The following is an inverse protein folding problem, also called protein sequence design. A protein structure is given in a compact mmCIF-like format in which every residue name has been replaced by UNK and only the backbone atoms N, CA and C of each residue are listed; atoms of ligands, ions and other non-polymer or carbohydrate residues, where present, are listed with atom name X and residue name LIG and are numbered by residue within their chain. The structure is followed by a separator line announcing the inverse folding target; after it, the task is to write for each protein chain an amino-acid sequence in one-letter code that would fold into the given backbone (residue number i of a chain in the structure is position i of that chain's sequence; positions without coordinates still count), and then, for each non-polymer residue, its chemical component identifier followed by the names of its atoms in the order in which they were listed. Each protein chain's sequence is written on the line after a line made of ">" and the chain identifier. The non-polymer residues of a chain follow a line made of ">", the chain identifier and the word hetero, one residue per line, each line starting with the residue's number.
data_IF_868198647087
#
_entry.id   IF_868198647087
#
_cell.length_a   1.000
_cell.length_b   1.000
_cell.length_c   1.000
_cell.angle_alpha   90.00
_cell.angle_beta   90.00
_cell.angle_gamma   90.00
#
_symmetry.space_group_name_H-M   'P 1'
#
loop_
_entity.id
_entity.type
_entity.pdbx_description
1 polymer ?
#
# COMPACT_ATOMS: atom_id res chain seq x y z
N UNK A 1 -28.66 17.43 -0.31
CA UNK A 1 -29.20 15.91 -1.13
C UNK A 1 -27.87 15.27 -1.25
N UNK A 2 -27.30 15.84 -2.10
CA UNK A 2 -25.21 15.49 -3.03
C UNK A 2 -24.75 15.01 -1.93
N UNK A 3 -24.57 15.64 -0.12
CA UNK A 3 -23.53 15.89 0.65
C UNK A 3 -24.31 14.42 1.68
N UNK A 4 -25.03 14.08 1.64
CA UNK A 4 -26.05 13.11 2.23
C UNK A 4 -25.81 11.40 1.43
N UNK A 5 -26.02 11.67 0.40
CA UNK A 5 -25.68 10.33 -0.71
C UNK A 5 -24.20 9.91 -0.69
N UNK A 6 -23.27 11.29 -0.59
CA UNK A 6 -21.41 10.83 -0.49
C UNK A 6 -21.24 10.26 0.76
N UNK A 7 -22.03 10.46 2.00
CA UNK A 7 -21.80 10.56 3.26
C UNK A 7 -22.26 8.81 3.27
N UNK A 8 -23.26 7.98 3.03
CA UNK A 8 -23.88 6.79 2.78
C UNK A 8 -22.64 6.33 2.22
N UNK A 9 -22.22 6.55 0.80
CA UNK A 9 -21.48 6.06 -0.23
C UNK A 9 -19.83 5.80 0.93
N UNK A 10 -19.28 6.33 1.70
CA UNK A 10 -18.32 6.39 2.01
C UNK A 10 -18.46 5.41 3.48
N UNK A 11 -19.63 5.31 3.99
CA UNK A 11 -20.00 4.50 5.19
C UNK A 11 -20.42 3.09 4.25
N UNK A 12 -20.57 2.62 2.83
CA UNK A 12 -20.77 1.43 2.55
C UNK A 12 -20.04 0.30 3.12
N UNK A 13 -21.21 -0.72 3.37
CA UNK A 13 -20.65 -1.45 4.67
C UNK A 13 -19.20 -2.46 3.43
N UNK A 14 -19.58 -2.91 2.21
CA UNK A 14 -18.65 -3.47 0.94
C UNK A 14 -17.46 -3.04 1.33
N UNK A 15 -17.40 -1.43 1.47
CA UNK A 15 -15.92 -0.79 1.99
C UNK A 15 -15.08 -1.48 2.93
N UNK A 16 -15.92 -2.04 4.29
CA UNK A 16 -15.47 -2.15 5.45
C UNK A 16 -14.98 -3.78 5.28
N UNK A 17 -15.69 -4.17 4.74
CA UNK A 17 -15.90 -5.41 4.25
C UNK A 17 -14.56 -5.84 3.81
N UNK A 18 -14.21 -4.89 2.65
CA UNK A 18 -12.95 -4.92 1.53
C UNK A 18 -11.52 -4.38 2.34
N UNK A 19 -11.71 -2.88 3.26
CA UNK A 19 -10.09 -3.01 4.28
C UNK A 19 -10.01 -4.13 4.91
N UNK A 20 -11.20 -4.57 5.59
CA UNK A 20 -10.78 -5.85 6.43
C UNK A 20 -10.09 -6.96 5.70
N UNK A 21 -10.56 -7.74 4.39
CA UNK A 21 -9.90 -8.86 4.09
C UNK A 21 -8.65 -7.94 3.30
N UNK A 22 -8.26 -7.17 2.91
CA UNK A 22 -7.18 -6.58 2.36
C UNK A 22 -5.88 -6.12 3.17
N UNK A 23 -6.46 -6.09 4.33
CA UNK A 23 -5.69 -5.65 5.71
C UNK A 23 -5.00 -7.20 6.01
N UNK A 24 -6.42 -8.32 5.93
CA UNK A 24 -5.57 -9.75 6.43
C UNK A 24 -4.84 -9.92 5.68
N UNK A 25 -4.75 -9.83 4.50
CA UNK A 25 -4.40 -10.37 3.02
C UNK A 25 -2.76 -10.16 3.15
N UNK A 26 -3.05 -8.25 3.58
CA UNK A 26 -1.53 -7.97 3.60
C UNK A 26 -0.56 -8.42 4.74
N UNK A 27 -1.76 -8.80 6.42
CA UNK A 27 -0.53 -9.48 7.34
C UNK A 27 -0.12 -10.71 7.33
N UNK A 28 -0.89 -11.41 6.35
CA UNK A 28 -0.47 -12.68 5.99
C UNK A 28 0.43 -12.96 5.07
N UNK A 29 0.82 -11.55 4.21
CA UNK A 29 2.31 -12.09 3.43
C UNK A 29 3.75 -11.21 4.32
N UNK A 30 2.89 -10.42 5.30
CA UNK A 30 4.20 -9.71 6.21
C UNK A 30 4.26 -10.11 7.43
N UNK A 31 4.08 -10.88 8.15
CA UNK A 31 4.25 -12.12 9.19
C UNK A 31 5.52 -12.71 8.44
N UNK A 32 5.43 -13.18 7.12
CA UNK A 32 7.21 -13.72 6.49
C UNK A 32 8.44 -12.87 7.41
N UNK A 33 8.16 -11.41 7.11
CA UNK A 33 8.86 -10.46 7.24
C UNK A 33 8.90 -9.85 8.89
N UNK A 34 8.66 -10.45 9.56
CA UNK A 34 7.86 -9.62 11.11
C UNK A 34 7.40 -8.34 11.02
N UNK A 35 6.37 -7.96 9.89
CA UNK A 35 5.49 -6.63 9.71
C UNK A 35 4.24 -7.03 10.11
N UNK A 36 3.37 -6.12 9.86
CA UNK A 36 2.03 -6.09 10.77
C UNK A 36 1.54 -4.24 9.91
N UNK A 37 0.37 -4.42 9.52
CA UNK A 37 -0.61 -3.48 9.43
C UNK A 37 -1.56 -3.65 9.48
N UNK A 38 -1.89 -2.50 10.90
CA UNK A 38 -3.38 -2.37 10.98
C UNK A 38 -4.18 -1.78 10.42
N UNK A 39 -3.90 -0.88 9.93
CA UNK A 39 -5.09 -0.10 9.05
C UNK A 39 -4.55 0.26 7.48
N UNK A 40 -4.55 -0.78 6.47
CA UNK A 40 -4.07 -0.55 5.09
C UNK A 40 -4.45 0.87 4.43
N UNK A 41 -5.46 1.53 5.47
CA UNK A 41 -5.57 3.19 4.69
C UNK A 41 -4.18 3.97 5.24
N UNK A 42 -3.60 3.76 5.56
CA UNK A 42 -2.80 4.61 6.25
C UNK A 42 -1.25 4.38 6.51
N UNK A 43 -0.88 2.95 6.89
CA UNK A 43 0.17 2.36 7.28
C UNK A 43 1.17 2.13 6.03
N UNK A 44 0.59 2.63 4.68
CA UNK A 44 1.00 1.90 3.37
C UNK A 44 1.53 3.12 2.77
N UNK A 45 1.36 4.31 4.05
CA UNK A 45 1.76 5.86 2.93
C UNK A 45 3.17 5.97 3.21
N UNK A 46 4.07 5.61 3.73
CA UNK A 46 5.14 5.75 4.67
C UNK A 46 6.36 5.27 3.30
N UNK A 47 5.65 4.45 2.88
CA UNK A 47 6.14 3.33 1.98
C UNK A 47 6.68 1.64 2.10
N UNK A 48 7.25 2.02 3.61
CA UNK A 48 7.73 0.80 4.21
C UNK A 48 7.31 -0.62 4.19
N UNK A 49 6.19 -0.90 4.23
CA UNK A 49 4.89 -1.97 4.54
C UNK A 49 4.89 -2.22 2.90
N UNK A 50 4.39 -0.91 1.92
CA UNK A 50 4.31 -1.10 0.87
C UNK A 50 5.37 -1.92 -0.02
N UNK A 51 7.05 -1.46 0.44
CA UNK A 51 8.07 -2.11 -0.20
C UNK A 51 8.40 -3.83 0.27
N UNK A 52 8.47 -4.08 1.24
CA UNK A 52 8.21 -5.07 2.03
C UNK A 52 7.19 -6.15 1.65
N UNK A 53 6.10 -5.82 1.58
CA UNK A 53 4.72 -6.99 0.76
C UNK A 53 5.26 -7.09 -0.63
N UNK A 54 6.03 -5.87 -1.28
CA UNK A 54 5.98 -6.46 -2.54
C UNK A 54 7.21 -7.26 -3.03
N UNK A 55 8.42 -7.02 -2.08
CA UNK A 55 9.51 -7.71 -2.02
C UNK A 55 8.74 -9.33 -1.52
N UNK A 56 8.30 -9.43 -0.78
CA UNK A 56 7.25 -10.35 -0.50
C UNK A 56 6.65 -11.44 -1.62
N UNK A 57 6.14 -10.40 -2.07
CA UNK A 57 5.32 -10.77 -3.62
C UNK A 57 6.16 -11.46 -4.42
N UNK A 58 6.72 -10.56 -4.83
CA UNK A 58 7.77 -10.62 -6.00
C UNK A 58 8.54 -11.44 -5.99
N UNK A 59 9.24 -11.80 -4.35
CA UNK A 59 10.19 -12.91 -4.00
C UNK A 59 11.45 -12.30 -4.64
N UNK A 60 11.51 -10.88 -5.23
CA UNK A 60 12.80 -9.98 -5.90
C UNK A 60 13.13 -9.17 -4.27
N UNK A 61 14.66 -8.84 -4.47
CA UNK A 61 14.73 -8.11 -3.61
C UNK A 61 14.80 -5.84 -3.96
N UNK A 62 14.48 -4.76 -3.75
CA UNK A 62 14.45 -3.89 -3.78
C UNK A 62 15.63 -3.11 -2.93
N UNK A 63 16.34 -2.38 -3.96
CA UNK A 63 18.13 -2.68 -3.12
C UNK A 63 18.15 -0.88 -2.33
N UNK A 64 17.50 -0.02 -2.48
CA UNK A 64 17.35 1.37 -2.35
C UNK A 64 16.11 2.02 -1.83
N UNK A 65 15.85 2.28 -0.58
CA UNK A 65 14.85 3.55 -0.34
C UNK A 65 15.17 3.61 0.75
N UNK A 66 14.69 4.70 1.49
CA UNK A 66 14.42 6.09 2.49
C UNK A 66 14.19 4.41 3.69
N UNK A 67 14.86 4.32 4.87
CA UNK A 67 14.79 2.84 5.69
C UNK A 67 14.26 4.15 7.10
N UNK A 68 13.80 4.96 6.81
CA UNK A 68 13.61 6.17 8.10
C UNK A 68 12.47 7.61 7.51
N UNK A 69 11.53 7.31 6.65
CA UNK A 69 11.31 8.06 6.08
C UNK A 69 10.20 9.41 6.87
N UNK A 70 11.97 10.66 7.23
CA UNK A 70 10.85 11.39 8.38
C UNK A 70 9.69 12.64 7.65
N UNK A 71 10.60 12.83 6.39
CA UNK A 71 9.69 14.09 5.29
C UNK A 71 8.94 13.59 4.43
N UNK A 72 7.80 13.91 4.03
CA UNK A 72 6.66 13.85 3.33
C UNK A 72 7.16 13.65 1.83
N UNK A 73 8.46 13.83 1.28
CA UNK A 73 9.64 13.87 0.16
C UNK A 73 10.22 12.03 0.23
N UNK A 74 10.54 12.16 1.27
CA UNK A 74 10.93 10.65 1.63
C UNK A 74 10.07 9.34 1.61
N UNK A 75 8.49 9.74 1.64
CA UNK A 75 7.67 9.03 2.22
C UNK A 75 7.29 8.57 1.01
N UNK A 76 6.93 9.73 -0.27
CA UNK A 76 6.24 9.52 -1.80
C UNK A 76 7.66 8.86 -2.68
N UNK A 77 9.27 9.30 -2.26
CA UNK A 77 9.98 8.17 -2.76
C UNK A 77 10.23 6.86 -2.37
N UNK A 78 9.82 6.48 -1.41
CA UNK A 78 9.57 5.31 -1.22
C UNK A 78 8.05 4.49 -1.71
N UNK A 79 7.31 4.95 -2.14
CA UNK A 79 5.88 4.74 -2.38
C UNK A 79 6.40 4.53 -4.04
N UNK A 80 6.90 5.96 -4.69
CA UNK A 80 7.25 6.07 -6.31
C UNK A 80 7.90 4.81 -6.54
N UNK A 81 9.18 4.41 -5.79
CA UNK A 81 9.98 3.08 -5.53
C UNK A 81 9.18 1.81 -5.91
N UNK A 82 8.27 1.71 -5.05
CA UNK A 82 7.47 0.42 -5.18
C UNK A 82 6.03 0.55 -6.18
N UNK A 83 6.15 1.50 -6.62
CA UNK A 83 5.10 1.56 -8.05
C UNK A 83 5.99 1.37 -9.43
N UNK A 84 7.15 1.74 -9.25
CA UNK A 84 8.26 1.96 -10.46
C UNK A 84 8.47 0.56 -10.43
N UNK A 85 8.65 0.07 -9.62
CA UNK A 85 8.86 -2.22 -9.32
C UNK A 85 7.86 -2.59 -10.19
N UNK A 86 6.60 -2.17 -9.36
CA UNK A 86 5.75 -3.09 -9.69
C UNK A 86 5.40 -3.20 -11.66
N UNK A 87 5.71 -1.65 -11.87
CA UNK A 87 5.41 -1.14 -13.75
C UNK A 87 6.61 -1.84 -14.59
N UNK A 88 7.43 -1.61 -14.13
CA UNK A 88 9.11 -2.03 -15.17
C UNK A 88 9.25 -3.35 -14.33
N UNK A 89 9.51 -4.06 -13.38
CA UNK A 89 9.87 -5.15 -13.19
C UNK A 89 8.83 -6.47 -13.05
N UNK A 90 7.90 -5.67 -13.04
CA UNK A 90 7.08 -7.04 -12.29
C UNK A 90 5.91 -6.87 -13.82
N UNK A 91 5.98 -6.07 -14.47
CA UNK A 91 5.03 -5.73 -15.54
C UNK A 91 3.65 -5.55 -15.45
N UNK A 92 2.97 -5.00 -14.41
CA UNK A 92 1.80 -4.82 -13.59
C UNK A 92 1.54 -3.62 -14.19
N UNK A 93 0.11 -3.63 -14.87
CA UNK A 93 -0.19 -2.23 -15.66
C UNK A 93 -1.17 -1.42 -14.37
N UNK A 94 -0.79 0.01 -14.35
CA UNK A 94 -1.43 0.80 -13.11
C UNK A 94 -1.58 1.54 -13.59
N UNK A 95 -3.27 1.79 -13.33
CA UNK A 95 -4.23 2.44 -13.58
C UNK A 95 -4.95 3.64 -12.87
N UNK A 96 -4.46 4.75 -12.94
CA UNK A 96 -5.29 6.07 -12.16
C UNK A 96 -4.38 5.61 -10.71
N UNK A 97 -3.39 5.28 -10.46
CA UNK A 97 -2.48 4.55 -9.32
C UNK A 97 -1.73 5.90 -9.69
N UNK A 98 -1.05 6.96 -8.64
CA UNK A 98 0.29 7.56 -8.74
C UNK A 98 0.56 9.11 -10.17
N UNK A 99 -0.25 9.21 -10.95
CA UNK A 99 -0.86 10.30 -11.72
C UNK A 99 -1.52 10.51 -11.22
#
# INVERSE_FOLDING_TARGET
>A
MVAAERELAEDAQWKKIQQNTFTRWVNEHLKTVNKHCGNIETDLADGLRLLALVEVLSGKRIPRYNKRPMIISQRIENVTIALRFLENDEGIKLVNIGK
#
